data_IF_354680545938
#
_entry.id   IF_354680545938
#
_cell.length_a   1.000
_cell.length_b   1.000
_cell.length_c   1.000
_cell.angle_alpha   90.00
_cell.angle_beta   90.00
_cell.angle_gamma   90.00
#
_symmetry.space_group_name_H-M   'P 1'
#
loop_
_entity.id
_entity.type
_entity.pdbx_description
1 polymer ?
#
# COMPACT_ATOMS: atom_id res chain seq x y z
N UNK A 1 -4.31 11.50 -16.21
CA UNK A 1 -3.40 12.08 -14.90
C UNK A 1 -4.41 11.41 -13.42
N UNK A 2 -3.50 11.07 -13.01
CA UNK A 2 -4.28 10.75 -11.67
C UNK A 2 -4.71 11.63 -10.30
N UNK A 3 -5.99 11.68 -10.37
CA UNK A 3 -6.10 12.63 -8.79
C UNK A 3 -5.15 13.22 -7.98
N UNK A 4 -4.51 12.14 -7.08
CA UNK A 4 -3.37 12.34 -6.48
C UNK A 4 -2.54 13.06 -6.69
N UNK A 5 -1.95 13.09 -8.19
CA UNK A 5 -0.64 13.76 -9.11
C UNK A 5 -1.59 15.65 -8.81
N UNK A 6 -2.87 15.49 -9.36
CA UNK A 6 -3.53 16.75 -10.20
C UNK A 6 -3.47 17.56 -8.29
N UNK A 7 -4.30 16.78 -7.60
CA UNK A 7 -3.91 17.60 -5.92
C UNK A 7 -2.57 18.03 -5.45
N UNK A 8 -1.76 17.08 -5.86
CA UNK A 8 -0.25 17.73 -5.59
C UNK A 8 0.01 18.86 -5.78
N UNK A 9 -0.21 19.14 -7.77
CA UNK A 9 -0.11 19.84 -8.36
C UNK A 9 -0.78 21.03 -7.80
N UNK A 10 -1.63 20.88 -7.69
CA UNK A 10 -2.99 22.31 -7.52
C UNK A 10 -2.79 22.59 -5.66
N UNK A 11 -1.37 22.20 -4.93
CA UNK A 11 -1.71 22.34 -3.27
C UNK A 11 -2.79 21.76 -2.88
N UNK A 12 -1.79 21.09 -1.73
CA UNK A 12 -3.09 20.56 -0.39
C UNK A 12 -3.91 21.89 0.47
N UNK A 13 -5.23 21.77 0.14
CA UNK A 13 -5.87 22.80 1.40
C UNK A 13 -5.78 22.65 2.56
N UNK A 14 -5.78 23.18 3.80
CA UNK A 14 -5.27 23.03 5.05
C UNK A 14 -6.25 22.11 5.72
N UNK A 15 -7.57 21.39 5.12
CA UNK A 15 -8.49 20.88 5.76
C UNK A 15 -8.62 19.14 5.40
N UNK A 16 -8.06 18.32 5.60
CA UNK A 16 -8.82 16.93 4.89
C UNK A 16 -9.77 16.52 4.41
N UNK A 17 -10.91 17.09 5.49
CA UNK A 17 -12.26 17.11 4.78
C UNK A 17 -12.50 17.70 3.45
N UNK A 18 -11.52 18.97 2.68
CA UNK A 18 -11.52 19.55 1.42
C UNK A 18 -11.47 18.63 0.50
N UNK A 19 -10.75 17.53 0.59
CA UNK A 19 -9.87 16.63 -0.20
C UNK A 19 -10.88 15.10 -0.33
N UNK A 20 -11.24 14.81 -2.07
CA UNK A 20 -12.19 13.77 -2.05
C UNK A 20 -11.47 12.48 -1.51
N UNK A 21 -12.22 12.18 -1.17
CA UNK A 21 -12.33 10.82 0.06
C UNK A 21 -11.23 9.89 -0.28
N UNK A 22 -11.05 9.21 -2.24
CA UNK A 22 -10.16 8.34 -2.77
C UNK A 22 -8.61 9.37 -2.18
N UNK A 23 -8.38 10.52 -2.40
CA UNK A 23 -6.98 11.23 -1.70
C UNK A 23 -6.78 11.07 -0.50
N UNK A 24 -7.88 11.48 0.40
CA UNK A 24 -8.00 11.66 2.04
C UNK A 24 -7.27 11.12 2.82
N UNK A 25 -6.72 9.56 2.60
CA UNK A 25 -5.93 8.82 2.89
C UNK A 25 -4.32 9.30 3.15
N UNK A 26 -4.01 9.88 1.98
CA UNK A 26 -2.94 10.39 1.65
C UNK A 26 -2.20 11.81 2.20
N UNK A 27 -3.66 13.04 2.82
CA UNK A 27 -3.51 13.94 3.43
C UNK A 27 -2.29 14.11 4.57
N UNK A 28 -2.07 12.89 5.69
CA UNK A 28 -1.17 12.73 6.74
C UNK A 28 0.29 12.87 5.96
N UNK A 29 0.51 12.41 5.09
CA UNK A 29 1.87 12.09 4.42
C UNK A 29 2.34 13.42 2.97
N UNK A 30 0.93 14.23 3.13
CA UNK A 30 0.97 14.86 2.09
C UNK A 30 2.78 16.03 1.67
N UNK A 31 3.10 16.18 2.78
CA UNK A 31 4.72 16.95 2.58
C UNK A 31 5.83 15.89 2.24
N UNK A 32 5.23 14.34 2.20
CA UNK A 32 6.27 13.58 1.77
C UNK A 32 6.38 13.00 0.33
N UNK A 33 5.21 13.47 -0.17
CA UNK A 33 4.63 13.00 -1.50
C UNK A 33 5.10 14.04 -2.58
N UNK A 34 6.33 13.13 -3.74
CA UNK A 34 6.46 14.04 -5.11
C UNK A 34 5.96 13.67 -6.34
N UNK A 35 6.09 14.33 -7.57
CA UNK A 35 5.51 13.63 -8.84
C UNK A 35 6.69 14.18 -9.37
N UNK A 36 6.84 12.32 -10.55
CA UNK A 36 7.58 12.36 -11.53
C UNK A 36 7.23 11.86 -12.70
N UNK A 37 7.08 12.45 -13.87
CA UNK A 37 6.44 11.79 -15.10
C UNK A 37 5.37 11.36 -14.99
N UNK A 38 4.13 11.99 -14.73
CA UNK A 38 2.83 11.48 -14.20
C UNK A 38 2.32 10.58 -13.12
N UNK A 39 3.52 10.27 -11.88
CA UNK A 39 3.74 9.07 -11.30
C UNK A 39 3.71 9.87 -9.73
N UNK A 40 3.09 9.21 -9.26
CA UNK A 40 3.23 10.00 -7.11
C UNK A 40 4.44 9.06 -6.70
N UNK A 41 5.23 10.04 -5.94
CA UNK A 41 6.20 8.50 -5.10
C UNK A 41 5.77 8.94 -3.46
N UNK A 42 6.28 8.10 -2.86
CA UNK A 42 6.74 9.05 -1.32
C UNK A 42 7.90 8.83 -1.01
N UNK A 43 9.38 9.46 -0.99
CA UNK A 43 10.23 9.29 -1.29
C UNK A 43 10.97 8.25 -2.70
N UNK A 44 11.01 6.50 -2.26
CA UNK A 44 11.57 6.13 -3.27
C UNK A 44 10.48 5.28 -3.48
N UNK A 45 9.46 5.01 -3.14
CA UNK A 45 8.30 4.09 -3.36
C UNK A 45 7.77 4.88 -4.15
N UNK A 46 6.93 3.78 -4.96
CA UNK A 46 5.97 4.22 -6.21
C UNK A 46 4.79 4.34 -5.09
N UNK A 47 3.50 5.24 -5.43
CA UNK A 47 2.23 5.30 -5.03
C UNK A 47 1.71 4.37 -5.95
N UNK A 48 0.72 2.86 -5.73
CA UNK A 48 0.11 2.44 -6.39
C UNK A 48 -1.33 2.83 -6.93
N UNK A 49 -1.45 3.25 -8.35
CA UNK A 49 -2.34 3.86 -9.07
C UNK A 49 -3.59 2.67 -8.35
N UNK A 50 -5.04 2.94 -8.85
CA UNK A 50 -6.19 2.04 -8.57
C UNK A 50 -5.91 0.57 -9.32
N UNK A 51 -5.57 1.28 -11.12
CA UNK A 51 -5.30 0.07 -12.14
C UNK A 51 -4.20 -0.99 -11.54
N UNK A 52 -3.13 -0.57 -10.83
CA UNK A 52 -2.04 -1.18 -10.77
C UNK A 52 -2.02 -2.02 -9.38
N UNK A 53 -3.18 -2.09 -8.83
CA UNK A 53 -2.74 -2.16 -7.36
C UNK A 53 -3.08 -3.62 -7.82
N UNK A 54 -4.02 -4.36 -8.78
CA UNK A 54 -3.86 -6.34 -8.45
C UNK A 54 -2.80 -6.49 -9.41
N UNK A 55 -2.23 -5.70 -10.07
CA UNK A 55 -1.00 -6.42 -10.75
C UNK A 55 -0.05 -6.10 -9.73
N UNK A 56 0.22 -5.19 -8.69
CA UNK A 56 1.48 -4.96 -7.85
C UNK A 56 1.56 -6.51 -6.67
N UNK A 57 0.10 -6.32 -6.29
CA UNK A 57 -0.02 -7.22 -4.98
C UNK A 57 -0.04 -8.69 -5.73
N UNK A 58 -0.21 -9.28 -6.96
CA UNK A 58 0.30 -10.49 -7.61
C UNK A 58 1.58 -10.31 -7.58
N UNK A 59 2.42 -9.73 -7.99
CA UNK A 59 3.83 -9.47 -7.72
C UNK A 59 4.83 -9.62 -6.59
N UNK A 60 4.31 -8.92 -5.50
CA UNK A 60 4.65 -8.75 -4.29
C UNK A 60 4.23 -10.26 -3.87
N UNK A 61 3.28 -10.91 -3.81
CA UNK A 61 2.71 -11.94 -3.43
C UNK A 61 3.48 -13.31 -4.17
N UNK A 62 3.78 -12.94 -5.46
CA UNK A 62 4.21 -14.03 -6.95
C UNK A 62 4.86 -15.58 -5.99
N UNK A 63 6.01 -15.33 -4.91
CA UNK A 63 6.79 -16.46 -4.20
C UNK A 63 5.83 -17.06 -3.03
N UNK A 64 4.41 -17.13 -2.81
CA UNK A 64 3.59 -17.82 -1.70
C UNK A 64 4.00 -17.40 -0.51
N UNK A 65 5.14 -16.21 -0.47
CA UNK A 65 5.53 -15.79 1.05
C UNK A 65 5.26 -15.66 2.04
N UNK A 66 5.57 -15.69 3.43
CA UNK A 66 5.03 -15.43 4.52
C UNK A 66 4.56 -13.71 4.41
N UNK A 67 3.61 -13.14 5.06
CA UNK A 67 3.30 -11.84 5.27
C UNK A 67 3.73 -10.80 5.59
N UNK A 68 5.07 -11.43 6.33
CA UNK A 68 6.23 -10.41 6.88
C UNK A 68 6.72 -10.27 5.61
N UNK A 69 7.34 -11.08 4.78
CA UNK A 69 7.69 -10.82 3.45
C UNK A 69 7.23 -10.47 2.57
N UNK A 70 6.01 -10.38 2.15
CA UNK A 70 4.95 -9.71 1.37
C UNK A 70 5.19 -8.30 1.37
N UNK A 71 5.35 -7.62 3.29
CA UNK A 71 5.05 -6.84 3.69
C UNK A 71 6.50 -5.90 3.50
N UNK A 72 7.35 -6.19 3.71
CA UNK A 72 8.41 -5.90 3.90
C UNK A 72 8.95 -5.74 1.99
N UNK A 73 8.79 -6.73 1.09
CA UNK A 73 8.81 -6.28 -0.63
C UNK A 73 8.07 -5.19 -0.61
N UNK A 74 6.62 -4.87 -0.36
CA UNK A 74 5.78 -3.62 -0.48
C UNK A 74 6.44 -2.40 0.10
N UNK A 75 6.73 -2.31 1.01
CA UNK A 75 7.69 -1.29 1.66
C UNK A 75 8.76 -1.14 0.53
N UNK A 76 9.67 -1.66 0.59
CA UNK A 76 11.03 -1.13 -0.08
C UNK A 76 10.72 -0.70 -1.87
N UNK A 77 9.33 -1.27 -2.13
CA UNK A 77 9.43 -0.40 -3.51
C UNK A 77 7.81 0.29 -3.58
N UNK A 78 6.75 0.28 -2.68
CA UNK A 78 5.50 0.72 -3.05
C UNK A 78 4.69 1.15 -1.91
N UNK A 79 4.20 1.97 -2.44
CA UNK A 79 3.13 2.97 -1.08
C UNK A 79 1.94 2.97 -1.36
N UNK A 80 1.11 2.68 -0.38
CA UNK A 80 -0.22 2.94 -0.16
C UNK A 80 -0.82 2.66 1.58
N UNK A 81 -1.91 3.69 1.75
CA UNK A 81 -2.23 4.13 3.29
C UNK A 81 -2.62 2.50 3.46
N UNK A 82 -2.99 1.97 4.51
CA UNK A 82 -2.89 0.29 5.08
C UNK A 82 -2.57 -0.36 4.04
N UNK A 83 -1.24 -0.47 3.59
CA UNK A 83 -0.84 -0.99 2.60
C UNK A 83 -0.49 -3.04 3.44
N UNK A 84 -0.07 -2.95 4.91
CA UNK A 84 -0.11 -4.49 5.42
C UNK A 84 -1.80 -4.87 5.61
N UNK A 85 -2.61 -4.41 5.72
CA UNK A 85 -4.39 -4.84 5.70
C UNK A 85 -4.54 -5.40 4.07
N UNK A 86 -4.36 -4.64 3.26
CA UNK A 86 -4.46 -4.93 1.90
C UNK A 86 -3.66 -6.22 1.35
N UNK A 87 -2.16 -6.33 1.89
CA UNK A 87 -1.67 -7.72 1.78
C UNK A 87 -2.30 -8.68 2.51
N UNK A 88 -3.13 -8.63 3.41
CA UNK A 88 -3.58 -9.80 4.46
C UNK A 88 -4.82 -10.11 3.76
N UNK A 89 -5.27 -9.30 3.31
CA UNK A 89 -6.44 -9.29 2.61
C UNK A 89 -6.80 -10.18 1.61
N UNK A 90 -5.06 -10.11 0.36
CA UNK A 90 -4.63 -10.65 -0.89
C UNK A 90 -4.45 -12.05 -0.18
N UNK A 91 -3.58 -11.98 0.49
CA UNK A 91 -2.82 -13.40 0.93
C UNK A 91 -4.09 -14.43 1.84
N UNK A 92 -4.96 -13.81 1.68
CA UNK A 92 -6.08 -14.60 2.77
C UNK A 92 -6.98 -15.17 1.58
N UNK A 93 -7.05 -14.72 0.41
CA UNK A 93 -8.05 -14.99 -1.01
C UNK A 93 -7.10 -16.33 -1.63
N UNK A 94 -5.78 -16.18 -1.15
CA UNK A 94 -4.83 -17.23 -2.01
C UNK A 94 -5.28 -18.77 -1.54
N UNK A 95 -5.37 -19.74 -1.96
CA UNK A 95 -5.84 -21.44 -1.53
C UNK A 95 -4.43 -21.72 -1.52
N UNK A 96 -3.05 -21.50 -1.73
CA UNK A 96 -1.85 -22.27 -1.39
C UNK A 96 -1.76 -21.72 -0.01
N UNK A 97 -1.54 -20.18 0.17
CA UNK A 97 -1.48 -19.94 1.17
C UNK A 97 -2.47 -20.24 2.21
N UNK A 98 -3.42 -20.48 2.18
CA UNK A 98 -4.62 -21.31 2.65
C UNK A 98 -4.23 -22.01 3.63
N UNK A 99 -3.42 -23.33 2.74
CA UNK A 99 -3.38 -24.83 3.02
C UNK A 99 -2.43 -24.85 4.13
N UNK A 100 -0.80 -23.94 3.42
CA UNK A 100 0.17 -24.13 4.00
C UNK A 100 0.43 -23.66 5.41
N UNK A 101 -0.49 -22.64 5.96
CA UNK A 101 -0.86 -22.54 7.52
C UNK A 101 0.46 -21.20 7.38
N UNK A 102 0.91 -20.52 6.35
CA UNK A 102 1.96 -19.40 6.26
C UNK A 102 0.73 -17.65 6.50
N UNK A 103 -0.65 -18.44 6.61
CA UNK A 103 -1.49 -17.29 7.31
C UNK A 103 -1.35 -16.62 8.69
N UNK A 104 -0.84 -17.68 9.07
CA UNK A 104 -0.76 -17.67 10.70
C UNK A 104 0.01 -16.38 11.41
N UNK A 105 -0.66 -15.30 12.05
CA UNK A 105 0.76 -14.59 12.93
C UNK A 105 0.39 -15.71 14.11
N UNK A 106 1.70 -16.20 14.18
CA UNK A 106 1.75 -16.06 15.49
C UNK A 106 2.07 -14.79 16.43
N UNK A 107 1.05 -14.75 16.97
CA UNK A 107 1.45 -13.67 17.91
C UNK A 107 2.21 -14.84 19.21
N UNK A 108 3.17 -14.75 19.24
CA UNK A 108 4.18 -14.39 20.25
C UNK A 108 4.47 -13.69 21.15
N UNK A 109 3.09 -13.16 21.60
CA UNK A 109 3.26 -12.22 23.36
C UNK A 109 2.24 -13.38 24.57
N UNK A 110 3.38 -14.41 24.40
CA UNK A 110 2.78 -15.09 25.76
C UNK A 110 3.92 -14.10 26.65
N UNK A 111 3.11 -13.86 27.41
CA UNK A 111 3.42 -13.24 28.43
C UNK A 111 4.11 -14.39 29.35
N UNK A 112 5.28 -13.74 30.12
CA UNK A 112 5.76 -14.98 31.27
C UNK A 112 6.55 -13.74 31.91
#
# INVERSE_FOLDING_TARGET
>A
MEKLEEQIRNRWPDNARQVSELIRPHFKVRDELTTENGRVFRGKRSVIPRAARKLTMQEIHRSHLDMRSCTRRAEDTVYRPGMTNHIKDFVSTCTVCSSTGLNSQSNSWCAA
#
